data_IF_413834986550
#
_entry.id   IF_413834986550
#
_cell.length_a   1.000
_cell.length_b   1.000
_cell.length_c   1.000
_cell.angle_alpha   90.00
_cell.angle_beta   90.00
_cell.angle_gamma   90.00
#
_symmetry.space_group_name_H-M   'P 1'
#
loop_
_entity.id
_entity.type
_entity.pdbx_description
1 polymer ?
#
# COMPACT_ATOMS: atom_id res chain seq x y z
N UNK A 1 6.01 -7.33 -12.46
CA UNK A 1 4.91 -8.99 -11.63
C UNK A 1 3.52 -8.74 -11.84
N UNK A 2 2.96 -6.67 -11.14
CA UNK A 2 2.10 -6.18 -11.64
C UNK A 2 1.15 -6.54 -12.92
N UNK A 3 2.19 -6.02 -14.17
CA UNK A 3 1.34 -5.74 -15.27
C UNK A 3 0.96 -7.36 -15.84
N UNK A 4 2.14 -7.95 -15.70
CA UNK A 4 1.31 -9.12 -15.98
C UNK A 4 -0.04 -9.86 -14.85
N UNK A 5 -0.17 -9.97 -13.74
CA UNK A 5 -1.00 -9.66 -13.13
C UNK A 5 -2.62 -8.77 -13.99
N UNK A 6 -2.27 -8.08 -14.54
CA UNK A 6 -3.43 -6.84 -14.75
C UNK A 6 -3.53 -7.79 -16.32
N UNK A 7 -2.77 -8.54 -17.01
CA UNK A 7 -3.13 -8.74 -18.36
C UNK A 7 -4.18 -9.94 -18.01
N UNK A 8 -4.01 -10.59 -17.12
CA UNK A 8 -5.00 -12.19 -16.54
C UNK A 8 -6.34 -11.64 -15.67
N UNK A 9 -6.24 -10.44 -15.66
CA UNK A 9 -7.60 -9.67 -15.09
C UNK A 9 -8.61 -8.98 -15.96
N UNK A 10 -8.16 -8.90 -17.06
CA UNK A 10 -8.64 -7.95 -17.74
C UNK A 10 -8.94 -6.25 -17.71
N UNK A 11 -9.68 -6.19 -18.50
CA UNK A 11 -10.17 -4.23 -18.13
C UNK A 11 -12.00 -4.23 -18.87
N UNK A 12 -12.57 -3.95 -17.42
CA UNK A 12 -12.24 -3.11 -16.22
C UNK A 12 -11.96 -3.26 -15.04
N UNK A 13 -11.12 -3.08 -14.32
CA UNK A 13 -10.70 -3.14 -12.99
C UNK A 13 -11.53 -2.26 -12.39
N UNK A 14 -12.51 -2.56 -11.40
CA UNK A 14 -13.12 -1.72 -10.29
C UNK A 14 -12.01 -0.93 -9.25
N UNK A 15 -11.24 -1.95 -8.86
CA UNK A 15 -10.14 -1.04 -7.88
C UNK A 15 -8.76 -1.87 -7.93
N UNK A 16 -7.90 -1.74 -7.10
CA UNK A 16 -6.51 -2.52 -6.74
C UNK A 16 -6.78 -2.46 -5.29
N UNK A 17 -6.55 -3.23 -4.10
CA UNK A 17 -6.28 -3.12 -2.66
C UNK A 17 -4.61 -4.18 -3.02
N UNK A 18 -3.92 -2.98 -2.20
CA UNK A 18 -2.63 -3.69 -1.98
C UNK A 18 -2.52 -3.93 -0.46
N UNK A 19 -2.27 -5.17 0.00
CA UNK A 19 -2.05 -5.71 1.27
C UNK A 19 -0.90 -6.59 1.48
N UNK A 20 0.13 -6.29 0.91
CA UNK A 20 1.47 -6.80 1.06
C UNK A 20 2.23 -6.52 2.17
N UNK A 21 1.99 -5.09 2.95
CA UNK A 21 2.17 -4.86 4.37
C UNK A 21 1.25 -4.52 5.13
N UNK A 22 0.20 -5.39 5.49
CA UNK A 22 -0.93 -5.44 6.09
C UNK A 22 -0.32 -6.43 7.07
N UNK A 23 0.31 -7.24 7.20
CA UNK A 23 0.94 -8.35 8.16
C UNK A 23 1.56 -8.08 9.43
N UNK A 24 1.17 -9.03 10.63
CA UNK A 24 1.34 -8.79 11.75
C UNK A 24 2.42 -9.06 12.39
N UNK A 25 2.60 -9.04 13.92
CA UNK A 25 3.78 -9.18 14.38
C UNK A 25 4.10 -10.86 14.14
N UNK A 26 3.01 -11.64 14.14
CA UNK A 26 2.98 -13.15 14.09
C UNK A 26 3.73 -13.83 12.87
N UNK A 27 3.82 -12.79 11.94
CA UNK A 27 3.91 -13.28 10.25
C UNK A 27 5.45 -13.52 10.07
N UNK A 28 6.16 -13.41 11.18
CA UNK A 28 7.79 -13.24 11.44
C UNK A 28 8.36 -12.40 10.56
N UNK A 29 8.97 -11.19 11.36
CA UNK A 29 9.35 -10.05 10.62
C UNK A 29 9.96 -9.86 9.54
N UNK A 30 10.11 -8.96 8.46
CA UNK A 30 10.56 -9.13 7.06
C UNK A 30 12.00 -7.97 7.95
N UNK A 31 12.61 -8.32 6.62
CA UNK A 31 13.81 -7.63 6.73
C UNK A 31 13.50 -6.18 5.70
N UNK A 32 14.22 -5.06 6.04
CA UNK A 32 13.74 -3.51 5.30
C UNK A 32 13.78 -3.66 4.01
N UNK A 33 14.96 -4.26 2.99
CA UNK A 33 14.85 -4.61 1.82
C UNK A 33 13.49 -5.20 1.52
N UNK A 34 12.91 -6.48 1.87
CA UNK A 34 11.58 -7.45 1.98
C UNK A 34 10.81 -6.14 1.80
N UNK A 35 10.46 -5.64 2.90
CA UNK A 35 9.67 -4.36 3.64
C UNK A 35 8.92 -3.18 1.72
N UNK A 36 10.45 -3.16 1.88
CA UNK A 36 10.67 -1.92 0.26
C UNK A 36 10.30 -2.69 -0.77
N UNK A 37 11.20 -3.95 -0.86
CA UNK A 37 10.42 -4.62 -2.23
C UNK A 37 9.02 -5.12 -2.46
N UNK A 38 8.44 -5.40 -1.37
CA UNK A 38 6.73 -6.12 -1.40
C UNK A 38 6.20 -4.75 -1.50
N UNK A 39 6.30 -3.54 -0.29
CA UNK A 39 5.60 -2.54 -0.50
C UNK A 39 5.72 -1.11 -1.33
N UNK A 40 6.81 -0.33 -1.05
CA UNK A 40 6.85 0.99 -1.57
C UNK A 40 7.48 0.66 -3.18
N UNK A 41 8.37 0.02 -3.58
CA UNK A 41 8.43 -0.66 -4.89
C UNK A 41 6.90 -1.16 -6.03
N UNK A 42 6.96 -2.23 -5.41
CA UNK A 42 5.33 -2.70 -5.37
C UNK A 42 4.45 -2.22 -6.03
N UNK A 43 4.37 -1.35 -5.00
CA UNK A 43 3.39 -0.14 -4.76
C UNK A 43 3.33 0.85 -5.98
N UNK A 44 4.77 1.31 -6.17
CA UNK A 44 4.54 2.10 -7.45
C UNK A 44 4.20 1.64 -9.19
N UNK A 45 5.40 0.07 -8.83
CA UNK A 45 5.11 -0.04 -9.91
C UNK A 45 3.15 -0.29 -10.13
N UNK A 46 2.29 -0.74 -9.43
CA UNK A 46 0.73 -0.69 -9.31
C UNK A 46 0.52 0.36 -10.19
N UNK A 47 0.95 1.82 -9.19
CA UNK A 47 0.42 3.30 -10.15
C UNK A 47 0.95 3.26 -10.88
N UNK A 48 1.90 3.04 -11.63
CA UNK A 48 2.32 3.12 -13.02
C UNK A 48 1.57 2.67 -13.69
N UNK A 49 1.47 1.20 -13.55
CA UNK A 49 0.00 0.77 -14.62
C UNK A 49 -0.76 1.18 -14.67
N UNK A 50 -1.17 1.15 -13.79
CA UNK A 50 -3.11 2.51 -13.22
C UNK A 50 -2.56 3.08 -13.98
N UNK A 51 -2.12 4.23 -14.04
CA UNK A 51 -1.51 5.54 -14.66
C UNK A 51 -1.43 5.30 -16.06
N UNK A 52 -0.90 3.97 -16.83
CA UNK A 52 -0.42 3.85 -17.87
C UNK A 52 -1.91 3.17 -18.92
N UNK A 53 -2.87 2.30 -17.96
CA UNK A 53 -4.36 1.43 -18.73
C UNK A 53 -5.20 2.14 -18.42
N UNK A 54 -5.46 2.72 -16.66
CA UNK A 54 -7.13 2.64 -16.50
C UNK A 54 -6.88 3.92 -15.35
N UNK A 55 -7.08 5.40 -15.72
CA UNK A 55 -6.79 6.61 -14.74
C UNK A 55 -8.26 6.56 -13.78
N UNK A 56 -9.05 5.47 -13.89
CA UNK A 56 -10.23 5.92 -12.93
C UNK A 56 -10.42 4.45 -12.64
N UNK A 57 -10.46 4.23 -11.76
CA UNK A 57 -10.37 3.17 -10.75
C UNK A 57 -10.15 4.02 -9.11
N UNK A 58 -10.35 3.00 -8.13
CA UNK A 58 -10.17 2.46 -6.78
C UNK A 58 -8.65 2.34 -6.54
N UNK A 59 -8.19 2.75 -6.16
CA UNK A 59 -6.60 2.52 -5.63
C UNK A 59 -6.18 2.54 -3.76
N UNK A 60 -6.26 1.25 -3.14
CA UNK A 60 -6.22 0.93 -1.21
C UNK A 60 -4.65 0.30 -1.08
N UNK A 61 -4.23 1.26 -0.40
CA UNK A 61 -2.94 0.51 0.32
C UNK A 61 -3.43 0.74 1.75
N UNK A 62 -2.98 -1.17 2.20
CA UNK A 62 -3.29 -1.23 3.55
C UNK A 62 -1.70 -1.60 4.12
N UNK A 63 -1.54 -0.80 5.09
CA UNK A 63 0.05 -0.66 5.75
C UNK A 63 -0.66 -1.10 7.16
N UNK A 64 0.57 -1.81 8.00
CA UNK A 64 -0.04 -1.86 9.69
C UNK A 64 1.51 -1.27 10.03
N UNK A 65 1.58 -0.91 11.47
CA UNK A 65 2.69 0.13 12.10
C UNK A 65 3.25 0.77 11.09
N UNK A 66 2.26 1.22 10.05
CA UNK A 66 3.29 2.43 9.35
C UNK A 66 2.70 4.21 9.60
N UNK A 67 2.53 3.94 10.90
CA UNK A 67 2.46 5.33 11.57
C UNK A 67 1.92 5.64 13.33
N UNK A 68 2.92 5.92 14.17
CA UNK A 68 2.69 6.14 15.72
C UNK A 68 1.31 6.99 15.99
N UNK A 69 0.64 6.33 16.26
CA UNK A 69 -1.06 6.82 16.50
C UNK A 69 -1.45 7.09 18.14
N UNK A 70 -0.78 6.10 19.01
CA UNK A 70 -0.69 5.55 20.35
C UNK A 70 0.85 5.68 21.16
N UNK A 71 1.15 6.29 22.44
CA UNK A 71 2.31 6.07 22.90
C UNK A 71 2.62 4.26 22.79
N UNK A 72 4.13 4.56 22.87
CA UNK A 72 4.36 3.50 22.48
C UNK A 72 4.60 2.78 21.07
N UNK A 73 3.77 2.94 20.56
CA UNK A 73 3.82 2.85 18.94
C UNK A 73 5.76 2.59 18.33
N UNK A 74 5.86 1.53 17.63
CA UNK A 74 6.74 1.63 17.13
C UNK A 74 6.47 1.53 15.53
N UNK A 75 6.38 2.20 14.74
CA UNK A 75 6.46 2.62 13.33
C UNK A 75 7.59 1.33 12.59
N UNK A 76 7.01 0.84 11.15
CA UNK A 76 8.31 0.56 10.19
C UNK A 76 8.44 1.57 9.24
N UNK A 77 8.77 1.99 9.41
CA UNK A 77 9.72 2.96 8.33
C UNK A 77 9.41 2.37 6.62
N UNK A 78 9.92 1.46 5.84
CA UNK A 78 9.57 1.11 4.98
C UNK A 78 7.97 1.24 4.92
N UNK A 79 7.21 1.26 5.81
CA UNK A 79 5.62 0.98 5.42
C UNK A 79 5.40 2.61 5.50
N UNK A 80 5.81 3.56 6.41
CA UNK A 80 5.72 4.39 6.53
C UNK A 80 6.17 5.35 5.17
N UNK A 81 7.21 5.36 4.55
CA UNK A 81 7.08 5.62 2.99
C UNK A 81 5.94 5.62 2.11
N UNK A 82 5.05 4.74 2.18
CA UNK A 82 3.69 4.67 1.42
C UNK A 82 2.95 5.92 1.68
N UNK A 83 2.94 6.72 2.86
CA UNK A 83 2.20 7.58 3.23
C UNK A 83 2.75 8.71 2.33
N UNK A 84 4.08 9.15 1.75
CA UNK A 84 4.29 9.66 0.84
C UNK A 84 4.45 9.94 -0.81
N UNK A 85 4.59 8.39 -0.91
CA UNK A 85 3.82 7.90 -2.30
C UNK A 85 2.62 8.27 -2.54
N UNK A 86 1.83 7.85 -1.70
CA UNK A 86 0.05 8.23 -1.98
C UNK A 86 -0.43 9.34 -2.05
N UNK A 87 0.53 10.36 -0.70
CA UNK A 87 -0.04 11.55 -0.76
C UNK A 87 0.29 12.35 -2.21
N UNK A 88 1.40 11.71 -2.76
CA UNK A 88 2.38 12.53 -4.34
C UNK A 88 0.32 11.77 -5.56
N UNK A 89 0.75 10.70 -5.55
CA UNK A 89 0.05 9.72 -6.31
C UNK A 89 -1.57 10.63 -6.28
N UNK A 90 -2.34 10.83 -5.52
CA UNK A 90 -3.27 11.65 -4.98
C UNK A 90 -3.52 12.82 -5.99
N UNK A 91 -2.38 13.45 -5.75
CA UNK A 91 -2.07 14.92 -6.52
C UNK A 91 -1.91 14.53 -8.48
N UNK A 92 -0.96 13.45 -8.45
CA UNK A 92 -0.97 13.43 -9.84
C UNK A 92 -1.87 12.55 -10.74
N UNK A 93 -2.51 11.33 -9.61
CA UNK A 93 -3.46 10.56 -10.08
C UNK A 93 -5.12 10.73 -10.21
N UNK A 94 -5.51 11.73 -9.63
CA UNK A 94 -6.86 11.98 -8.74
C UNK A 94 -7.95 10.93 -9.11
N UNK A 95 -8.02 10.64 -10.15
CA UNK A 95 -8.84 9.50 -11.00
C UNK A 95 -8.75 8.25 -10.81
N UNK A 96 -7.70 7.70 -9.59
CA UNK A 96 -7.21 7.02 -9.52
C UNK A 96 -8.02 6.72 -7.72
N UNK A 97 -8.72 7.65 -7.10
CA UNK A 97 -8.79 8.45 -5.82
C UNK A 97 -8.00 7.09 -4.97
N UNK A 98 -6.83 7.60 -4.63
CA UNK A 98 -5.63 6.83 -4.11
C UNK A 98 -6.17 6.74 -2.55
N UNK A 99 -5.98 5.86 -1.82
CA UNK A 99 -6.08 5.88 -0.32
C UNK A 99 -5.25 5.20 0.33
N UNK A 100 -5.24 5.17 1.54
CA UNK A 100 -4.15 4.27 2.81
C UNK A 100 -4.49 4.39 3.97
N UNK A 101 -5.16 3.05 4.49
CA UNK A 101 -5.08 2.93 5.62
C UNK A 101 -4.06 2.12 6.45
N UNK A 102 -3.61 2.61 7.48
CA UNK A 102 -2.56 1.98 8.19
C UNK A 102 -3.55 1.28 9.63
N UNK A 103 -3.43 0.06 9.86
CA UNK A 103 -4.29 -0.88 10.58
C UNK A 103 -3.21 -0.65 11.93
N UNK A 104 -3.73 -0.30 13.32
CA UNK A 104 -3.19 -0.28 14.91
C UNK A 104 -3.31 -1.54 15.79
N UNK A 105 -2.23 -2.06 16.31
CA UNK A 105 -2.41 -3.38 17.07
C UNK A 105 -3.81 -3.89 17.49
N UNK A 106 -3.89 -4.79 18.38
CA UNK A 106 -4.77 -5.42 18.68
C UNK A 106 -5.88 -4.61 19.45
N UNK A 107 -7.39 -4.59 19.20
CA UNK A 107 -8.22 -3.41 19.88
C UNK A 107 -8.43 -3.36 21.96
N UNK A 108 -8.04 -5.07 21.94
CA UNK A 108 -7.92 -5.15 23.20
C UNK A 108 -6.96 -4.07 24.09
N UNK A 109 -6.20 -3.13 23.69
CA UNK A 109 -5.08 -2.53 24.32
C UNK A 109 -5.10 -0.89 24.34
N UNK A 110 -6.39 -0.60 24.25
CA UNK A 110 -7.03 0.88 24.23
C UNK A 110 -7.60 1.18 25.51
#
# INVERSE_FOLDING_TARGET
>A
AFRALWERVGDPVAGVVHLWNAHGPTDGGRGEEEELGLGLYACLAALRTLGERQRKSRFLVVTRDGQPVADGDRPVPARAALWGLMRTAAIEYPGLRPRLVDLGGDPGTL
#
